data_IF_273353140004
#
_entry.id   IF_273353140004
#
_cell.length_a   1.000
_cell.length_b   1.000
_cell.length_c   1.000
_cell.angle_alpha   90.00
_cell.angle_beta   90.00
_cell.angle_gamma   90.00
#
_symmetry.space_group_name_H-M   'P 1'
#
loop_
_entity.id
_entity.type
_entity.pdbx_description
1 polymer ?
#
# COMPACT_ATOMS: atom_id res chain seq x y z
N UNK A 1 8.28 0.57 -8.91
CA UNK A 1 7.29 0.98 -8.84
C UNK A 1 7.15 1.44 -7.96
N UNK A 2 6.42 2.85 -7.66
CA UNK A 2 6.24 3.35 -6.79
C UNK A 2 4.41 3.06 -6.40
N UNK A 3 3.87 2.47 -5.77
CA UNK A 3 2.42 2.69 -5.43
C UNK A 3 1.78 3.54 -4.44
N UNK A 4 0.96 4.37 -4.38
CA UNK A 4 -0.01 4.85 -3.43
C UNK A 4 -0.83 3.99 -2.83
N UNK A 5 -1.10 3.63 -1.77
CA UNK A 5 -2.32 2.55 -0.97
C UNK A 5 -3.13 3.55 -0.38
N UNK A 6 -4.42 3.90 -0.34
CA UNK A 6 -5.28 4.77 -0.01
C UNK A 6 -6.66 4.15 0.93
N UNK A 7 -6.84 4.91 1.49
CA UNK A 7 -8.48 4.20 2.42
C UNK A 7 -8.46 3.27 3.18
N UNK A 8 -7.41 3.13 3.88
CA UNK A 8 -7.06 1.69 4.45
C UNK A 8 -7.77 1.97 5.99
N UNK A 9 -7.94 1.18 6.40
CA UNK A 9 -8.38 0.95 8.09
C UNK A 9 -7.44 1.62 8.84
N UNK A 10 -7.56 2.34 9.89
CA UNK A 10 -6.61 2.92 10.59
C UNK A 10 -5.52 1.65 11.47
N UNK A 11 -6.31 0.05 11.03
CA UNK A 11 -5.75 -0.70 12.10
C UNK A 11 -5.05 -1.26 10.99
N UNK A 12 -4.77 -1.42 10.04
CA UNK A 12 -3.89 -1.72 9.16
C UNK A 12 -2.13 -1.26 9.38
N UNK A 13 -1.44 -2.04 9.97
CA UNK A 13 0.15 -2.15 10.11
C UNK A 13 1.05 -2.40 8.81
N UNK A 14 2.25 -1.81 9.03
CA UNK A 14 3.17 -2.05 7.59
C UNK A 14 3.24 -3.63 7.42
N UNK A 15 3.42 -4.19 8.49
CA UNK A 15 3.67 -5.70 8.61
C UNK A 15 2.59 -6.31 7.37
N UNK A 16 1.47 -5.70 7.84
CA UNK A 16 -0.23 -6.35 7.54
C UNK A 16 -0.17 -6.10 5.98
N UNK A 17 0.30 -4.99 5.32
CA UNK A 17 0.25 -4.69 4.06
C UNK A 17 1.34 -5.12 2.94
N UNK A 18 2.52 -5.61 4.03
CA UNK A 18 3.71 -6.25 2.99
C UNK A 18 3.58 -7.45 2.83
N UNK A 19 2.70 -8.32 3.92
CA UNK A 19 2.41 -9.50 3.61
C UNK A 19 1.34 -10.35 2.87
N UNK A 20 0.19 -8.97 2.57
CA UNK A 20 -0.39 -8.63 1.38
C UNK A 20 0.00 -8.45 0.20
N UNK A 21 1.08 -7.29 -0.07
CA UNK A 21 1.87 -6.99 -1.25
C UNK A 21 2.70 -8.49 -1.46
N UNK A 22 3.17 -9.29 -0.78
CA UNK A 22 4.22 -10.27 -1.22
C UNK A 22 3.60 -11.61 -1.41
N UNK A 23 2.11 -11.45 -1.35
CA UNK A 23 1.47 -12.81 -2.47
C UNK A 23 1.27 -11.87 -3.99
N UNK A 24 1.50 -10.55 -3.93
CA UNK A 24 1.91 -10.75 -5.56
C UNK A 24 2.85 -10.72 -6.05
N UNK A 25 4.16 -10.46 -5.66
CA UNK A 25 5.82 -10.75 -5.69
C UNK A 25 6.44 -10.02 -4.80
N UNK A 26 7.86 -9.23 -4.86
CA UNK A 26 8.65 -8.92 -4.59
C UNK A 26 8.55 -7.58 -4.05
N UNK A 27 8.63 -7.17 -2.50
CA UNK A 27 8.44 -6.09 -1.89
C UNK A 27 9.74 -5.91 -1.56
N UNK A 28 10.14 -4.00 -2.24
CA UNK A 28 11.48 -3.65 -1.79
C UNK A 28 11.18 -2.99 -0.13
N UNK A 29 10.06 -2.07 -0.17
CA UNK A 29 9.39 -1.58 0.82
C UNK A 29 7.87 -0.91 1.37
N UNK A 30 8.06 -0.86 2.51
CA UNK A 30 6.43 -0.51 2.45
C UNK A 30 6.72 0.38 3.80
N UNK A 31 5.78 1.44 3.62
CA UNK A 31 5.95 2.89 4.25
C UNK A 31 4.38 3.33 5.05
N UNK A 32 3.84 2.96 6.20
CA UNK A 32 3.10 3.50 6.62
C UNK A 32 2.82 5.01 6.91
N UNK A 33 1.76 5.78 6.39
CA UNK A 33 2.23 6.94 6.91
C UNK A 33 1.40 7.47 8.28
N UNK A 34 1.75 7.67 9.11
CA UNK A 34 1.10 8.19 11.03
C UNK A 34 1.58 9.54 11.19
N UNK A 35 0.88 10.02 12.23
CA UNK A 35 0.12 11.54 12.24
C UNK A 35 1.66 11.02 13.55
N UNK A 36 2.32 12.16 13.65
CA UNK A 36 3.61 12.78 14.46
C UNK A 36 3.11 12.40 15.51
N UNK A 37 1.54 13.33 16.01
CA UNK A 37 1.57 13.65 17.43
C UNK A 37 0.62 12.20 18.26
N UNK A 38 -0.16 11.76 17.79
CA UNK A 38 -0.83 10.81 17.91
C UNK A 38 -0.49 9.21 17.66
N UNK A 39 0.14 9.17 16.97
CA UNK A 39 1.05 8.05 16.10
C UNK A 39 0.48 7.29 15.20
N UNK A 40 -1.17 7.61 15.28
CA UNK A 40 -1.95 6.68 14.58
C UNK A 40 -2.19 6.81 13.11
N UNK A 41 -2.43 6.01 11.88
CA UNK A 41 -2.24 5.59 11.16
C UNK A 41 -2.79 6.91 10.05
N UNK A 42 -2.32 7.40 9.46
CA UNK A 42 -3.61 8.04 8.35
C UNK A 42 -4.19 7.74 7.62
N UNK A 43 -4.13 6.34 6.92
CA UNK A 43 -5.20 5.28 5.93
C UNK A 43 -4.68 5.33 4.81
N UNK A 44 -3.34 5.53 5.01
CA UNK A 44 -2.39 5.65 3.20
C UNK A 44 -1.21 4.83 3.89
N UNK A 45 -0.45 4.50 2.71
CA UNK A 45 1.19 3.84 2.04
C UNK A 45 1.56 4.07 1.05
N UNK A 46 2.77 3.67 0.77
CA UNK A 46 4.01 3.87 -0.06
C UNK A 46 4.14 2.38 0.24
N UNK A 47 4.04 1.98 -1.28
CA UNK A 47 4.52 0.82 -1.59
C UNK A 47 5.64 0.60 -2.73
N UNK A 48 6.91 -0.07 -2.29
CA UNK A 48 7.73 -0.39 -3.60
C UNK A 48 7.90 -1.60 -3.95
N UNK A 49 8.09 -1.67 -5.37
CA UNK A 49 7.81 -3.22 -5.71
C UNK A 49 8.63 -2.75 -7.07
N UNK A 50 10.25 -3.60 -7.28
CA UNK A 50 11.15 -3.37 -8.22
C UNK A 50 10.44 -3.72 -9.50
N UNK A 51 9.61 -4.73 -9.49
CA UNK A 51 9.36 -5.93 -10.88
C UNK A 51 7.94 -4.91 -11.03
N UNK A 52 7.88 -3.97 -12.38
CA UNK A 52 6.52 -3.19 -12.59
C UNK A 52 5.59 -4.69 -12.88
N UNK A 53 5.59 -5.17 -14.06
CA UNK A 53 4.59 -6.53 -13.88
C UNK A 53 3.66 -6.85 -12.21
N UNK A 54 4.58 -7.14 -11.44
CA UNK A 54 3.83 -7.70 -10.42
C UNK A 54 3.48 -6.35 -9.68
N UNK A 55 3.92 -5.31 -9.78
CA UNK A 55 3.17 -4.10 -9.32
C UNK A 55 2.10 -3.47 -10.29
N UNK A 56 1.73 -3.99 -11.60
CA UNK A 56 0.83 -3.78 -12.41
C UNK A 56 -0.19 -4.60 -11.72
N UNK A 57 -0.07 -5.34 -11.95
CA UNK A 57 -1.17 -7.06 -11.10
C UNK A 57 -1.49 -6.78 -9.77
N UNK A 58 -0.55 -6.27 -8.70
CA UNK A 58 -1.04 -5.53 -7.33
C UNK A 58 -2.51 -4.87 -7.72
N UNK A 59 -2.13 -3.19 -8.77
CA UNK A 59 -3.15 -2.34 -8.90
C UNK A 59 -4.24 -3.04 -9.51
N UNK A 60 -4.27 -3.82 -10.21
CA UNK A 60 -5.10 -4.64 -10.80
C UNK A 60 -5.99 -4.96 -10.40
N UNK A 61 -5.25 -5.77 -9.30
CA UNK A 61 -6.20 -6.92 -8.48
C UNK A 61 -6.62 -6.12 -7.12
N UNK A 62 -5.72 -5.08 -6.24
CA UNK A 62 -6.24 -4.41 -5.03
C UNK A 62 -7.04 -3.87 -5.16
N UNK A 63 -6.97 -2.49 -6.69
CA UNK A 63 -7.64 -1.20 -6.44
C UNK A 63 -9.02 -1.34 -6.68
N UNK A 64 -9.83 -1.40 -5.46
CA UNK A 64 -11.39 -1.23 -5.49
C UNK A 64 -11.60 -2.14 -4.61
N UNK A 65 -10.42 -3.19 -4.13
CA UNK A 65 -11.01 -4.39 -3.40
C UNK A 65 -10.93 -4.22 -1.92
N UNK A 66 -11.82 -4.55 -1.28
CA UNK A 66 -12.18 -4.61 -0.18
C UNK A 66 -11.36 -5.05 1.08
N UNK A 67 -10.27 -4.41 1.92
CA UNK A 67 -9.80 -4.96 2.99
C UNK A 67 -9.87 -4.46 4.30
N UNK A 68 -9.98 -5.39 5.27
CA UNK A 68 -10.54 -4.63 6.68
C UNK A 68 -11.81 -3.77 6.40
N UNK A 69 -12.34 -3.96 6.17
CA UNK A 69 -14.13 -3.50 5.84
C UNK A 69 -13.86 -1.82 4.83
N UNK A 70 -12.86 -2.08 4.10
CA UNK A 70 -12.84 -0.67 3.09
C UNK A 70 -12.23 -1.00 1.96
N UNK A 71 -12.62 -0.23 1.42
CA UNK A 71 -12.60 -0.63 -0.42
C UNK A 71 -11.28 0.17 -0.28
N UNK A 72 -9.74 -0.56 -0.89
CA UNK A 72 -8.44 0.18 -1.15
C UNK A 72 -8.48 0.86 -1.89
N UNK A 73 -7.62 1.91 -2.17
CA UNK A 73 -7.20 2.34 -3.74
C UNK A 73 -5.82 2.16 -4.01
N UNK A 74 -5.56 2.09 -4.92
CA UNK A 74 -4.09 1.42 -5.04
C UNK A 74 -3.78 2.00 -6.58
N UNK A 75 -3.10 2.73 -6.37
CA UNK A 75 -2.13 3.41 -7.66
C UNK A 75 -0.92 3.46 -7.81
N UNK A 76 -0.26 4.01 -9.32
CA UNK A 76 1.15 4.29 -9.21
C UNK A 76 1.11 5.27 -8.71
N UNK A 77 2.23 5.73 -8.17
CA UNK A 77 2.97 7.06 -7.40
C UNK A 77 4.12 7.58 -7.82
N UNK A 78 4.18 8.92 -8.80
CA UNK A 78 5.19 9.54 -8.88
C UNK A 78 6.18 9.67 -8.25
N UNK A 79 7.44 9.31 -8.69
CA UNK A 79 8.34 9.31 -7.85
C UNK A 79 8.92 11.37 -7.56
N UNK A 80 9.07 10.96 -6.15
CA UNK A 80 9.59 12.42 -5.61
C UNK A 80 10.75 13.07 -6.13
N UNK A 81 11.19 14.03 -6.37
CA UNK A 81 12.76 14.66 -6.78
C UNK A 81 12.61 15.52 -6.11
#
# INVERSE_FOLDING_TARGET
MNMYIGNLSYRVKEADLRQVMEEYGTVDSVKLIIDRDTRKSKGFAFVEMPNHDEAKHVISELNGAEYEGRAMVVKEALPRN
#
